data_IF_523382883983
#
_entry.id   IF_523382883983
#
_cell.length_a   1.000
_cell.length_b   1.000
_cell.length_c   1.000
_cell.angle_alpha   90.00
_cell.angle_beta   90.00
_cell.angle_gamma   90.00
#
_symmetry.space_group_name_H-M   'P 1'
#
loop_
_entity.id
_entity.type
_entity.pdbx_description
1 polymer ?
#
# COMPACT_ATOMS: atom_id res chain seq x y z
N UNK A 1 -10.30 6.41 -7.80
CA UNK A 1 -8.52 7.15 -7.60
C UNK A 1 -7.61 6.97 -8.61
N UNK A 2 -6.54 7.78 -9.40
CA UNK A 2 -5.61 7.71 -10.00
C UNK A 2 -4.72 7.34 -9.58
N UNK A 3 -3.40 6.71 -9.45
CA UNK A 3 -2.32 6.65 -8.31
C UNK A 3 -1.12 6.28 -9.38
N UNK A 4 0.02 7.03 -9.39
CA UNK A 4 1.30 6.56 -9.83
C UNK A 4 1.89 5.52 -9.23
N UNK A 5 2.45 4.70 -9.61
CA UNK A 5 3.63 3.59 -9.24
C UNK A 5 4.34 3.14 -10.12
N UNK A 6 5.39 3.95 -10.11
CA UNK A 6 7.12 3.73 -10.90
C UNK A 6 6.73 3.94 -12.56
N UNK A 7 6.16 4.96 -12.70
CA UNK A 7 5.35 5.53 -13.98
C UNK A 7 4.35 4.96 -14.74
N UNK A 8 3.51 3.71 -14.22
CA UNK A 8 2.63 3.08 -14.24
C UNK A 8 1.07 4.03 -13.69
N UNK A 9 0.32 4.05 -14.39
CA UNK A 9 -0.72 4.57 -13.81
C UNK A 9 -1.84 3.71 -12.78
N UNK A 10 -2.41 3.36 -12.11
CA UNK A 10 -3.62 1.92 -11.85
C UNK A 10 -4.59 3.18 -11.41
N UNK A 11 -5.85 2.58 -11.30
CA UNK A 11 -7.14 3.17 -11.25
C UNK A 11 -7.43 2.26 -9.72
N UNK A 12 -7.87 3.18 -8.72
CA UNK A 12 -8.25 2.52 -7.63
C UNK A 12 -9.41 2.76 -7.30
N UNK A 13 -10.71 1.87 -6.90
CA UNK A 13 -12.00 2.27 -6.50
C UNK A 13 -11.68 3.09 -5.79
N UNK A 14 -12.99 3.88 -5.27
CA UNK A 14 -12.97 5.46 -4.49
C UNK A 14 -13.77 4.68 -3.31
N UNK A 15 -14.57 3.27 -3.41
CA UNK A 15 -15.13 2.94 -2.23
C UNK A 15 -14.52 1.56 -1.49
N UNK A 16 -12.90 1.60 -1.95
CA UNK A 16 -12.24 1.10 -0.51
C UNK A 16 -11.00 1.96 -0.38
N UNK A 17 -10.87 3.13 -0.61
CA UNK A 17 -10.06 4.23 -0.17
C UNK A 17 -10.50 4.76 1.45
N UNK A 18 -10.38 4.19 2.06
CA UNK A 18 -10.32 4.78 3.40
C UNK A 18 -10.04 6.11 3.86
N UNK A 19 -8.71 6.54 3.41
CA UNK A 19 -7.93 8.22 3.77
C UNK A 19 -6.62 7.84 2.47
N UNK A 20 -6.05 9.22 2.54
CA UNK A 20 -4.65 9.38 1.68
C UNK A 20 -3.98 10.31 2.61
N UNK A 21 -2.95 9.36 3.09
CA UNK A 21 -2.31 9.95 4.01
C UNK A 21 -0.68 10.51 3.42
N UNK A 22 0.28 11.75 3.71
CA UNK A 22 1.16 11.73 3.17
C UNK A 22 2.27 11.07 4.11
N UNK A 23 3.27 10.31 3.25
CA UNK A 23 4.24 9.59 4.29
C UNK A 23 5.53 10.87 4.56
N UNK A 24 5.38 10.70 6.13
CA UNK A 24 6.35 11.36 6.14
C UNK A 24 7.40 10.08 7.19
N UNK A 25 8.72 10.16 7.14
CA UNK A 25 10.11 9.97 8.11
C UNK A 25 9.11 9.41 9.45
N UNK A 26 8.67 9.94 10.15
CA UNK A 26 7.98 10.17 11.62
C UNK A 26 6.81 9.23 11.85
N UNK A 27 6.06 8.79 10.92
CA UNK A 27 5.09 7.56 10.96
C UNK A 27 5.53 6.23 10.27
N UNK A 28 6.62 6.52 9.48
CA UNK A 28 6.98 5.10 9.03
C UNK A 28 8.16 4.38 10.12
N UNK A 29 7.36 3.03 10.43
CA UNK A 29 8.78 2.53 11.37
C UNK A 29 8.46 0.90 10.77
N UNK A 30 9.55 0.50 11.50
CA UNK A 30 9.82 -1.08 10.76
C UNK A 30 9.43 -1.92 12.26
N UNK A 31 8.31 -2.78 12.20
CA UNK A 31 8.32 -3.90 13.76
C UNK A 31 8.87 -5.18 13.11
N UNK A 32 10.10 -5.92 13.74
CA UNK A 32 10.37 -6.91 13.26
C UNK A 32 10.95 -6.52 11.61
N UNK A 33 10.77 -7.63 10.59
CA UNK A 33 10.37 -7.78 9.15
C UNK A 33 9.44 -6.85 8.18
N UNK A 34 8.34 -6.24 9.26
CA UNK A 34 7.69 -5.36 8.58
C UNK A 34 7.74 -4.12 8.35
N UNK A 35 7.63 -3.21 7.38
CA UNK A 35 7.13 -2.31 7.45
C UNK A 35 6.07 -1.75 7.90
N UNK A 36 5.46 -0.67 8.68
CA UNK A 36 4.74 -0.15 9.16
C UNK A 36 3.86 1.23 9.21
N UNK A 37 3.02 1.83 8.81
CA UNK A 37 2.21 2.91 8.96
C UNK A 37 1.87 3.58 10.43
N UNK A 38 2.49 3.94 11.12
CA UNK A 38 1.64 4.78 12.43
C UNK A 38 1.28 5.78 12.19
N UNK A 39 -0.38 5.99 11.99
CA UNK A 39 -0.92 7.16 11.66
C UNK A 39 -2.15 7.11 12.94
N UNK A 40 -2.13 8.32 13.58
CA UNK A 40 -2.70 8.87 14.84
C UNK A 40 -3.01 7.64 15.63
N UNK A 41 -3.68 6.83 15.90
CA UNK A 41 -3.97 5.84 17.47
C UNK A 41 -4.02 4.26 16.21
N UNK A 42 -3.61 4.29 15.68
CA UNK A 42 -3.96 2.99 14.40
C UNK A 42 -1.98 2.75 13.60
N UNK A 43 -1.54 1.29 13.85
CA UNK A 43 -0.59 0.62 13.19
C UNK A 43 -1.30 -0.13 12.20
N UNK A 44 -0.83 0.53 11.07
CA UNK A 44 -1.27 -0.27 9.47
C UNK A 44 0.06 -0.67 8.70
N UNK A 45 -0.05 -2.12 8.26
CA UNK A 45 0.37 -2.85 7.46
C UNK A 45 0.95 -1.79 6.23
N UNK A 46 2.22 -1.70 6.03
CA UNK A 46 2.67 -0.86 4.93
C UNK A 46 3.32 -1.94 3.55
N UNK A 47 2.51 -1.92 2.95
CA UNK A 47 2.89 -2.28 1.60
C UNK A 47 3.48 -1.44 0.52
N UNK A 48 4.47 -2.02 0.20
CA UNK A 48 4.87 -1.45 -1.77
C UNK A 48 4.05 -2.02 -2.36
N UNK A 49 3.44 -0.56 -3.33
CA UNK A 49 2.62 -0.95 -4.08
C UNK A 49 3.68 -1.59 -5.56
N UNK A 50 5.15 -0.95 -5.64
CA UNK A 50 5.77 -1.60 -6.45
C UNK A 50 5.95 -3.30 -6.45
N UNK A 51 5.97 -3.48 -5.63
CA UNK A 51 6.03 -5.21 -5.04
C UNK A 51 4.90 -5.73 -5.55
N UNK A 52 3.69 -5.35 -4.87
CA UNK A 52 2.23 -5.82 -5.08
C UNK A 52 1.86 -5.87 -6.57
N UNK A 53 2.10 -4.97 -7.66
CA UNK A 53 1.81 -4.89 -8.61
C UNK A 53 2.86 -5.51 -9.47
N UNK A 54 4.46 -6.13 -9.23
CA UNK A 54 5.27 -6.56 -9.14
C UNK A 54 5.70 -5.86 -10.69
N UNK A 55 6.18 -4.77 -10.50
CA UNK A 55 6.23 -3.64 -11.11
C UNK A 55 8.03 -2.97 -10.85
N UNK A 56 8.99 -2.71 -11.45
CA UNK A 56 10.12 -1.97 -10.79
C UNK A 56 10.50 -1.02 -9.52
N UNK A 57 10.72 -1.19 -8.21
CA UNK A 57 10.68 -0.20 -7.49
C UNK A 57 11.98 0.90 -7.92
N UNK A 58 10.91 2.58 -8.15
CA UNK A 58 11.42 3.56 -8.27
C UNK A 58 11.45 3.89 -6.37
N UNK A 59 12.81 4.62 -7.13
CA UNK A 59 12.94 5.43 -5.69
C UNK A 59 11.97 6.35 -5.24
N UNK A 60 11.64 6.04 -3.78
CA UNK A 60 10.54 7.07 -3.32
C UNK A 60 10.95 8.53 -2.72
N UNK A 61 10.34 9.14 -3.44
CA UNK A 61 10.48 10.49 -3.80
C UNK A 61 10.03 11.50 -2.71
N UNK A 62 10.35 12.01 -2.14
CA UNK A 62 10.24 12.79 -0.48
C UNK A 62 8.73 13.45 -0.79
N UNK A 63 7.80 13.11 0.01
CA UNK A 63 6.49 13.67 0.20
C UNK A 63 5.60 12.75 -0.62
N UNK A 64 5.42 11.32 -0.81
CA UNK A 64 4.79 10.47 -1.43
C UNK A 64 3.94 10.51 -0.46
N UNK A 65 2.52 9.68 -0.95
CA UNK A 65 1.48 9.44 -0.52
C UNK A 65 0.93 7.97 -0.13
N UNK A 66 0.74 7.25 0.94
CA UNK A 66 0.49 6.12 1.19
C UNK A 66 -1.30 6.07 1.01
N UNK A 67 -2.20 5.34 0.54
CA UNK A 67 -3.05 5.56 0.37
C UNK A 67 -3.80 3.99 1.02
N UNK A 68 -4.93 4.37 2.40
CA UNK A 68 -5.34 3.03 2.90
C UNK A 68 -6.47 2.77 2.57
N UNK A 69 -6.32 1.55 2.22
CA UNK A 69 -7.47 0.36 1.58
C UNK A 69 -8.03 -0.51 2.53
N UNK A 70 -9.41 -0.23 2.56
CA UNK A 70 -10.13 -1.02 3.16
C UNK A 70 -10.47 -2.19 2.04
N UNK A 71 -9.78 -3.56 2.61
CA UNK A 71 -9.95 -5.06 1.79
C UNK A 71 -11.03 -5.67 2.83
N UNK A 72 -12.68 -6.12 1.58
CA UNK A 72 -13.20 -6.81 2.76
C UNK A 72 -12.78 -8.17 2.25
N UNK A 73 -12.16 -9.13 3.24
CA UNK A 73 -11.42 -10.34 2.80
C UNK A 73 -12.88 -11.49 2.31
N UNK A 74 -12.17 -11.67 0.96
CA UNK A 74 -13.58 -12.39 0.08
C UNK A 74 -12.42 -13.64 -0.79
N UNK A 75 -12.12 -14.79 0.02
CA UNK A 75 -11.91 -16.02 -0.05
C UNK A 75 -10.93 -16.27 -1.51
N UNK A 76 -9.83 -16.51 -1.49
CA UNK A 76 -8.86 -17.30 -2.27
C UNK A 76 -8.84 -18.85 -2.45
N UNK A 77 -9.13 -19.14 -3.60
CA UNK A 77 -9.48 -20.58 -3.52
C UNK A 77 -8.29 -20.73 -4.31
N UNK A 78 -7.13 -22.08 -4.39
CA UNK A 78 -6.49 -22.41 -4.71
C UNK A 78 -6.70 -23.17 -5.38
N UNK A 79 -7.12 -23.60 -6.61
CA UNK A 79 -6.90 -24.99 -7.11
C UNK A 79 -5.61 -25.53 -8.01
N UNK A 80 -4.27 -26.04 -6.71
CA UNK A 80 -3.55 -26.63 -7.58
C UNK A 80 -4.50 -28.15 -8.24
N UNK A 81 -4.41 -28.25 -9.29
CA UNK A 81 -4.98 -29.26 -9.98
C UNK A 81 -3.87 -30.83 -10.27
N UNK A 82 -3.49 -31.54 -9.83
CA UNK A 82 -2.99 -32.76 -9.24
C UNK A 82 -1.63 -33.01 -10.90
#
# INVERSE_FOLDING_TARGET
MMVDVSGEIYALPLTNILEVVRTEPAHLKTIGSSSVLCVRNSILPLVDASDAFGVPRSRRTPGSFAVVLVCDQKRVGRSSAP
#
